data_IF_865426931624
#
_entry.id   IF_865426931624
#
_cell.length_a   1.000
_cell.length_b   1.000
_cell.length_c   1.000
_cell.angle_alpha   90.00
_cell.angle_beta   90.00
_cell.angle_gamma   90.00
#
_symmetry.space_group_name_H-M   'P 1'
#
loop_
_entity.id
_entity.type
_entity.pdbx_description
1 polymer ?
#
# COMPACT_ATOMS: atom_id res chain seq x y z
N UNK A 1 23.66 30.40 -17.27
CA UNK A 1 24.08 29.27 -17.38
C UNK A 1 24.48 28.61 -16.38
N UNK A 2 23.78 28.24 -15.41
CA UNK A 2 24.07 27.31 -14.54
C UNK A 2 24.24 26.08 -14.69
N UNK A 3 25.32 25.49 -14.95
CA UNK A 3 26.02 24.05 -15.05
C UNK A 3 25.39 23.44 -13.30
N UNK A 4 24.19 22.77 -13.57
CA UNK A 4 24.20 22.21 -12.18
C UNK A 4 24.53 20.67 -12.17
N UNK A 5 25.39 20.23 -11.63
CA UNK A 5 26.49 19.13 -11.67
C UNK A 5 25.73 17.88 -10.91
N UNK A 6 24.97 17.51 -11.97
CA UNK A 6 23.61 16.38 -11.96
C UNK A 6 24.62 15.28 -11.23
N UNK A 7 24.43 14.29 -10.07
CA UNK A 7 25.04 13.65 -9.51
C UNK A 7 24.18 12.08 -10.24
N UNK A 8 23.01 12.28 -10.87
CA UNK A 8 22.62 11.09 -11.02
C UNK A 8 22.21 11.01 -12.78
N UNK A 9 22.29 9.51 -12.36
CA UNK A 9 22.17 9.13 -14.11
C UNK A 9 20.55 9.06 -14.58
N UNK A 10 20.70 9.38 -15.64
CA UNK A 10 18.79 9.17 -16.30
C UNK A 10 18.90 8.12 -17.37
N UNK A 11 17.97 7.48 -17.09
CA UNK A 11 17.67 6.50 -17.78
C UNK A 11 16.78 6.77 -19.52
N UNK A 12 15.82 7.54 -19.10
CA UNK A 12 15.21 7.83 -20.62
C UNK A 12 15.95 9.66 -20.51
N UNK A 13 16.93 9.55 -20.75
CA UNK A 13 17.43 10.83 -21.27
C UNK A 13 17.65 11.88 -20.43
N UNK A 14 16.70 12.34 -20.08
CA UNK A 14 16.57 13.46 -19.00
C UNK A 14 15.58 13.17 -18.14
N UNK A 15 15.52 13.99 -17.18
CA UNK A 15 14.45 14.74 -16.04
C UNK A 15 13.08 14.62 -16.28
N UNK A 16 12.94 15.38 -17.68
CA UNK A 16 11.38 15.94 -17.94
C UNK A 16 10.54 14.51 -18.59
N UNK A 17 11.62 13.58 -18.81
CA UNK A 17 10.83 12.57 -19.75
C UNK A 17 10.90 11.32 -18.42
N UNK A 18 11.65 11.29 -17.88
CA UNK A 18 11.44 10.57 -16.36
C UNK A 18 10.16 11.37 -15.58
N UNK A 19 10.07 12.01 -15.53
CA UNK A 19 8.66 12.85 -14.32
C UNK A 19 8.04 12.29 -15.09
N UNK A 20 8.16 12.87 -16.52
CA UNK A 20 6.35 12.29 -16.80
C UNK A 20 5.92 11.09 -17.21
N UNK A 21 7.01 9.62 -17.65
CA UNK A 21 6.92 8.09 -17.35
C UNK A 21 6.61 7.89 -15.62
N UNK A 22 7.50 8.67 -14.82
CA UNK A 22 6.81 8.16 -13.78
C UNK A 22 5.45 8.21 -13.21
N UNK A 23 5.20 9.60 -13.96
CA UNK A 23 3.94 10.62 -13.24
C UNK A 23 2.92 9.91 -13.87
N UNK A 24 2.76 9.45 -14.82
CA UNK A 24 2.02 8.65 -15.80
C UNK A 24 1.76 7.05 -15.53
N UNK A 25 2.89 6.58 -15.41
CA UNK A 25 2.46 4.89 -14.61
C UNK A 25 1.88 4.79 -13.17
N UNK A 26 2.57 5.97 -12.28
CA UNK A 26 1.34 6.16 -10.87
C UNK A 26 0.19 6.50 -11.15
N UNK A 27 -0.44 7.45 -12.42
CA UNK A 27 -1.53 7.57 -12.46
C UNK A 27 -2.38 6.48 -12.44
N UNK A 28 -1.63 6.01 -13.52
CA UNK A 28 -2.57 4.92 -14.53
C UNK A 28 -2.82 3.49 -13.53
N UNK A 29 -1.67 3.13 -12.45
CA UNK A 29 -1.61 2.34 -11.20
C UNK A 29 -2.83 2.76 -10.22
N UNK A 30 -3.06 4.04 -9.84
CA UNK A 30 -3.63 4.50 -9.14
C UNK A 30 -5.03 4.53 -9.26
N UNK A 31 -5.33 4.75 -10.40
CA UNK A 31 -6.76 4.88 -10.84
C UNK A 31 -7.60 3.41 -11.24
N UNK A 32 -6.56 2.71 -11.78
CA UNK A 32 -6.85 1.30 -11.47
C UNK A 32 -6.82 0.45 -10.15
N UNK A 33 -6.20 1.01 -9.08
CA UNK A 33 -6.77 0.46 -8.01
C UNK A 33 -7.31 0.71 -7.33
N UNK A 34 -8.26 2.31 -7.41
CA UNK A 34 -8.81 2.88 -6.95
C UNK A 34 -10.11 2.29 -7.63
N UNK A 35 -10.16 1.81 -9.02
CA UNK A 35 -11.39 0.84 -9.56
C UNK A 35 -11.90 -0.54 -9.04
N UNK A 36 -10.41 -1.29 -8.86
CA UNK A 36 -10.34 -2.58 -8.32
C UNK A 36 -11.03 -2.67 -6.63
N UNK A 37 -10.22 -1.84 -5.67
CA UNK A 37 -10.54 -1.56 -4.65
C UNK A 37 -11.87 -1.58 -4.12
N UNK A 38 -12.48 -0.31 -4.65
CA UNK A 38 -13.74 0.05 -4.71
C UNK A 38 -14.62 -0.75 -5.20
N UNK A 39 -14.63 -1.47 -6.57
CA UNK A 39 -15.67 -2.44 -6.62
C UNK A 39 -15.63 -3.90 -5.27
N UNK A 40 -14.24 -4.15 -5.03
CA UNK A 40 -13.73 -5.26 -3.98
C UNK A 40 -14.62 -4.83 -2.83
N UNK A 41 -14.98 -3.66 -2.71
CA UNK A 41 -15.54 -3.13 -0.85
C UNK A 41 -16.88 -3.46 -1.33
N UNK A 42 -17.98 -2.75 -2.70
CA UNK A 42 -18.97 -2.66 -3.40
C UNK A 42 -19.18 -4.09 -2.80
N UNK A 43 -18.95 -5.58 -3.52
CA UNK A 43 -19.30 -6.57 -3.76
C UNK A 43 -18.72 -7.57 -2.31
N UNK A 44 -18.17 -7.36 -1.33
CA UNK A 44 -17.87 -7.68 -0.05
C UNK A 44 -19.14 -7.26 1.02
N UNK A 45 -19.29 -5.63 0.61
CA UNK A 45 -20.75 -5.03 1.10
C UNK A 45 -21.82 -5.59 1.17
N UNK A 46 -22.26 -5.40 -0.18
CA UNK A 46 -23.54 -6.16 -0.89
C UNK A 46 -23.72 -7.78 -1.10
N UNK A 47 -22.50 -8.41 -1.03
CA UNK A 47 -23.22 -10.10 -1.14
C UNK A 47 -23.24 -10.91 0.26
N UNK A 48 -24.20 -11.16 0.08
CA UNK A 48 -24.78 -11.76 1.75
C UNK A 48 -23.66 -12.92 2.32
N UNK A 49 -23.22 -13.28 1.28
CA UNK A 49 -22.33 -14.77 1.29
C UNK A 49 -20.76 -13.92 1.71
N UNK A 50 -20.80 -12.71 1.86
CA UNK A 50 -19.37 -12.34 2.66
C UNK A 50 -19.72 -11.30 4.12
N UNK A 51 -21.07 -11.32 4.58
CA UNK A 51 -21.33 -10.96 5.77
C UNK A 51 -21.42 -11.52 6.83
N UNK A 52 -19.49 -11.08 7.05
CA UNK A 52 -18.82 -11.74 8.16
C UNK A 52 -17.93 -10.82 8.69
N UNK A 53 -17.03 -10.92 9.52
CA UNK A 53 -16.66 -10.24 10.25
C UNK A 53 -15.53 -10.14 9.26
N UNK A 54 -14.77 -10.67 9.09
CA UNK A 54 -13.78 -11.19 8.03
C UNK A 54 -14.15 -9.76 6.93
N UNK A 55 -15.43 -10.55 6.22
CA UNK A 55 -15.98 -9.67 4.74
C UNK A 55 -16.09 -8.44 5.67
N UNK A 56 -16.35 -7.50 6.69
CA UNK A 56 -15.88 -6.65 6.91
C UNK A 56 -15.15 -5.86 7.14
N UNK A 57 -14.42 -6.18 7.64
CA UNK A 57 -12.42 -6.52 7.78
C UNK A 57 -11.96 -5.93 6.41
N UNK A 58 -12.05 -6.67 5.64
CA UNK A 58 -11.79 -7.13 4.22
C UNK A 58 -12.32 -5.37 3.24
N UNK A 59 -13.36 -5.45 3.35
CA UNK A 59 -14.65 -4.22 2.89
C UNK A 59 -13.78 -3.00 3.17
N UNK A 60 -13.40 -2.51 4.61
CA UNK A 60 -12.38 -1.94 5.20
C UNK A 60 -11.73 -1.15 5.08
N UNK A 61 -10.76 -2.52 4.51
CA UNK A 61 -9.07 -2.66 3.79
C UNK A 61 -9.18 -2.08 2.69
N UNK A 62 -10.19 -2.41 1.87
CA UNK A 62 -10.31 -1.62 0.31
C UNK A 62 -10.45 -0.79 0.51
N UNK A 63 -11.50 -0.19 0.97
CA UNK A 63 -11.57 1.56 1.62
C UNK A 63 -10.72 2.34 1.83
N UNK A 64 -10.31 1.45 2.61
CA UNK A 64 -8.97 2.12 3.28
C UNK A 64 -7.71 2.34 2.02
N UNK A 65 -7.43 1.47 1.05
CA UNK A 65 -6.63 1.36 -0.03
C UNK A 65 -6.97 2.44 -1.13
N UNK A 66 -8.30 2.17 -1.43
CA UNK A 66 -9.16 3.62 -2.27
C UNK A 66 -8.40 5.11 -1.47
N UNK A 67 -8.67 5.72 -0.06
CA UNK A 67 -7.95 6.46 0.29
C UNK A 67 -6.52 7.02 0.11
N UNK A 68 -5.69 5.64 0.13
CA UNK A 68 -4.17 5.73 0.17
C UNK A 68 -3.80 6.00 -1.11
N UNK A 69 -4.38 5.60 -2.36
CA UNK A 69 -4.08 5.48 -4.10
C UNK A 69 -4.63 6.99 -4.37
N UNK A 70 -5.84 7.63 -3.93
CA UNK A 70 -6.35 9.03 -4.09
C UNK A 70 -5.05 10.03 -3.37
N UNK A 71 -4.92 9.88 -2.52
CA UNK A 71 -3.59 10.38 -2.03
C UNK A 71 -2.34 10.57 -3.41
N UNK A 72 -1.79 9.50 -3.73
CA UNK A 72 -1.12 9.68 -5.06
C UNK A 72 -1.80 10.59 -6.05
N UNK A 73 -2.74 10.40 -6.44
CA UNK A 73 -3.37 11.25 -7.59
C UNK A 73 -3.26 12.15 -7.54
N UNK A 74 -4.18 12.98 -6.27
CA UNK A 74 -4.38 14.39 -5.84
C UNK A 74 -3.08 14.77 -5.64
N UNK A 75 -1.83 14.69 -5.26
CA UNK A 75 -0.81 15.06 -4.36
C UNK A 75 0.43 14.84 -5.12
N UNK A 76 1.02 13.16 -5.40
CA UNK A 76 2.34 12.89 -5.71
C UNK A 76 2.13 13.24 -6.88
N UNK A 77 1.37 13.19 -7.79
CA UNK A 77 1.14 12.73 -9.41
C UNK A 77 1.25 14.50 -9.86
N UNK A 78 0.63 15.09 -9.24
CA UNK A 78 0.16 16.95 -9.74
C UNK A 78 1.73 17.16 -9.19
N UNK A 79 2.32 17.19 -8.50
CA UNK A 79 3.65 17.47 -7.85
C UNK A 79 4.73 17.19 -8.81
N UNK A 80 4.40 16.03 -9.70
CA UNK A 80 5.56 15.55 -10.67
C UNK A 80 5.33 16.05 -11.95
N UNK A 81 3.55 16.23 -12.03
CA UNK A 81 3.47 17.01 -13.70
C UNK A 81 3.67 18.15 -13.63
N UNK A 82 3.18 18.85 -12.48
CA UNK A 82 3.07 20.34 -12.78
C UNK A 82 3.71 20.80 -11.33
N UNK A 83 5.35 21.14 -11.96
CA UNK A 83 6.35 21.89 -11.56
C UNK A 83 5.90 23.26 -10.41
N UNK A 84 4.78 23.67 -10.34
CA UNK A 84 3.85 24.53 -9.49
C UNK A 84 2.72 24.23 -9.55
N UNK A 85 1.77 24.14 -8.05
CA UNK A 85 0.68 24.27 -7.74
C UNK A 85 0.47 24.75 -6.38
N UNK A 86 -0.52 25.81 -6.61
CA UNK A 86 -0.73 26.80 -5.25
C UNK A 86 -1.33 26.22 -4.60
N UNK A 87 -1.96 27.02 -3.23
CA UNK A 87 -2.71 26.19 -2.09
C UNK A 87 -3.98 26.27 -2.14
N UNK A 88 -4.65 26.76 -3.29
CA UNK A 88 -5.97 27.27 -3.05
C UNK A 88 -7.15 26.13 -4.21
N UNK A 89 -6.62 25.11 -4.29
CA UNK A 89 -7.33 24.45 -5.02
C UNK A 89 -7.79 22.88 -3.96
N UNK A 90 -7.50 22.73 -3.32
CA UNK A 90 -7.56 21.59 -2.71
C UNK A 90 -8.41 21.37 -1.30
N UNK A 91 -9.79 22.28 -1.31
CA UNK A 91 -10.33 22.50 -0.32
C UNK A 91 -11.43 21.18 0.35
N UNK A 92 -12.10 20.26 -1.27
CA UNK A 92 -13.32 19.88 -1.30
C UNK A 92 -13.28 18.45 -0.71
N UNK A 93 -12.37 17.88 -1.10
CA UNK A 93 -11.72 16.04 -0.89
C UNK A 93 -11.22 16.05 0.61
N UNK A 94 -10.98 17.27 1.27
CA UNK A 94 -10.19 16.86 1.88
C UNK A 94 -10.64 16.71 3.85
N UNK A 95 -11.66 17.33 3.73
CA UNK A 95 -12.25 17.92 4.51
C UNK A 95 -12.61 16.24 6.20
N UNK A 96 -13.20 15.05 5.23
CA UNK A 96 -14.08 14.00 5.90
C UNK A 96 -12.95 13.13 6.23
N UNK A 97 -12.19 12.77 5.23
CA UNK A 97 -10.58 11.77 5.82
C UNK A 97 -9.64 12.83 6.75
N UNK A 98 -9.98 14.06 6.20
CA UNK A 98 -8.76 14.74 7.13
C UNK A 98 -8.85 14.81 8.54
N UNK A 99 -9.73 14.30 9.69
CA UNK A 99 -9.89 14.97 10.81
C UNK A 99 -9.17 13.75 11.59
N UNK A 100 -9.03 12.29 10.85
CA UNK A 100 -8.00 11.34 11.71
C UNK A 100 -6.98 11.70 10.80
N UNK A 101 -6.90 11.44 9.64
CA UNK A 101 -5.53 11.65 8.93
C UNK A 101 -4.57 13.17 8.74
N UNK A 102 -5.29 14.22 9.68
CA UNK A 102 -4.97 15.04 10.03
C UNK A 102 -3.84 15.32 11.51
N UNK A 103 -4.78 14.58 12.23
CA UNK A 103 -4.08 14.76 13.69
C UNK A 103 -3.03 13.98 13.39
N UNK A 104 -2.88 12.76 12.73
CA UNK A 104 -1.44 12.22 12.30
C UNK A 104 -0.58 12.98 11.44
N UNK A 105 -1.07 13.53 10.81
CA UNK A 105 -0.39 14.62 9.24
C UNK A 105 0.21 15.68 10.47
N UNK A 106 -0.61 16.66 11.55
CA UNK A 106 0.01 17.36 11.82
C UNK A 106 1.49 17.08 12.84
N UNK A 107 2.00 15.96 12.65
CA UNK A 107 3.00 15.41 13.18
C UNK A 107 3.90 15.91 12.65
N UNK A 108 3.97 15.55 10.80
CA UNK A 108 5.07 16.03 10.36
C UNK A 108 5.25 17.84 10.41
N UNK A 109 3.88 18.43 10.31
CA UNK A 109 3.98 20.04 10.33
C UNK A 109 5.10 20.35 11.89
N UNK A 110 5.37 19.32 12.61
CA UNK A 110 6.22 19.81 13.66
C UNK A 110 7.78 20.20 13.38
N UNK A 111 8.37 20.81 13.66
CA UNK A 111 9.67 21.39 13.08
C UNK A 111 10.66 20.44 13.63
N UNK A 112 11.58 19.70 12.32
CA UNK A 112 12.11 18.14 12.54
C UNK A 112 11.35 16.85 12.40
N UNK A 113 9.99 16.92 12.39
CA UNK A 113 9.66 15.70 12.42
C UNK A 113 8.78 15.81 10.58
N UNK A 114 9.56 15.88 9.67
CA UNK A 114 9.28 16.46 8.43
C UNK A 114 8.95 14.54 7.81
N UNK A 115 7.70 14.74 6.93
CA UNK A 115 8.65 13.71 5.94
C UNK A 115 7.90 14.20 4.62
N UNK A 116 8.73 14.32 3.54
CA UNK A 116 9.02 14.86 2.35
C UNK A 116 8.97 14.11 1.31
N UNK A 117 8.41 14.50 0.03
CA UNK A 117 8.68 13.72 -1.37
C UNK A 117 9.79 15.01 -1.96
N UNK A 118 11.09 13.84 -1.43
CA UNK A 118 12.44 14.88 -2.08
C UNK A 118 12.53 14.62 -3.98
N UNK A 119 12.23 15.75 -4.54
CA UNK A 119 11.94 15.87 -6.17
C UNK A 119 13.07 15.64 -6.81
N UNK A 120 14.26 15.61 -6.35
CA UNK A 120 15.61 15.38 -6.92
C UNK A 120 16.32 13.96 -6.96
N UNK A 121 15.76 13.38 -5.81
CA UNK A 121 15.76 12.18 -5.77
C UNK A 121 14.58 11.38 -5.82
N UNK A 122 13.40 11.35 -6.14
CA UNK A 122 12.69 10.78 -6.40
C UNK A 122 11.96 10.11 -5.43
N UNK A 123 12.44 10.35 -4.07
CA UNK A 123 12.22 9.27 -2.43
C UNK A 123 11.11 10.30 -1.52
N UNK A 124 10.23 9.62 -0.63
CA UNK A 124 10.27 10.15 0.11
C UNK A 124 11.15 10.17 1.54
N UNK A 125 11.79 11.19 2.53
CA UNK A 125 12.56 10.76 3.38
C UNK A 125 11.63 11.70 3.96
N UNK A 126 12.18 11.02 5.33
CA UNK A 126 11.81 11.12 6.69
C UNK A 126 13.01 12.43 7.21
N UNK A 127 12.85 13.33 8.19
CA UNK A 127 13.41 14.88 8.31
C UNK A 127 14.83 13.98 9.13
N UNK A 128 16.26 14.69 9.46
CA UNK A 128 17.37 14.15 9.64
C UNK A 128 17.18 14.48 11.30
N UNK A 129 16.65 15.79 11.76
CA UNK A 129 15.98 16.07 12.95
C UNK A 129 16.07 14.71 13.97
N UNK A 130 15.67 14.56 15.39
CA UNK A 130 15.26 13.12 16.03
C UNK A 130 14.04 12.90 16.18
N UNK A 131 13.13 14.39 15.65
CA UNK A 131 11.74 13.60 15.70
C UNK A 131 11.73 13.16 14.34
N UNK A 132 12.10 13.42 12.97
CA UNK A 132 11.88 12.39 12.29
C UNK A 132 12.40 11.41 11.61
N UNK A 133 13.60 11.47 12.86
CA UNK A 133 13.84 9.86 12.99
C UNK A 133 13.27 8.81 13.83
N UNK A 134 12.54 9.52 14.93
CA UNK A 134 11.69 8.60 15.85
C UNK A 134 10.76 8.34 15.26
N UNK A 135 9.91 9.49 14.39
CA UNK A 135 9.11 8.54 13.44
C UNK A 135 9.36 7.59 12.40
N UNK A 136 10.34 7.43 11.73
CA UNK A 136 10.54 6.70 10.54
C UNK A 136 10.86 5.37 11.29
N UNK A 137 11.82 5.29 12.50
CA UNK A 137 11.95 4.39 13.81
C UNK A 137 11.08 3.51 14.44
N UNK A 138 10.18 4.06 14.88
CA UNK A 138 8.94 3.83 15.60
C UNK A 138 7.53 3.79 15.26
N UNK A 139 7.21 4.59 14.23
CA UNK A 139 5.70 4.46 13.75
C UNK A 139 5.83 4.15 12.35
N UNK A 140 6.77 4.44 11.97
CA UNK A 140 6.68 3.84 10.51
C UNK A 140 7.60 2.08 10.55
N UNK A 141 8.63 2.30 10.93
CA UNK A 141 9.07 0.69 10.80
C UNK A 141 8.77 0.06 11.67
N UNK A 142 8.73 0.21 13.29
CA UNK A 142 8.27 -0.79 14.53
C UNK A 142 6.87 -1.13 14.58
N UNK A 143 6.30 -0.13 14.15
CA UNK A 143 4.79 -0.36 14.51
C UNK A 143 4.55 -0.99 13.25
N UNK A 144 5.00 -0.82 11.89
CA UNK A 144 4.37 -1.75 11.06
C UNK A 144 4.87 -3.04 10.96
N UNK A 145 6.27 -3.28 11.83
CA UNK A 145 6.46 -4.76 11.87
C UNK A 145 6.10 -5.13 13.07
N UNK A 146 5.27 -4.46 13.92
CA UNK A 146 4.29 -5.14 14.89
C UNK A 146 3.25 -5.41 14.46
N UNK A 147 2.94 -4.58 13.78
CA UNK A 147 1.71 -5.30 12.80
C UNK A 147 1.65 -5.89 12.11
N UNK A 148 2.73 -6.63 11.03
CA UNK A 148 2.70 -7.72 10.61
C UNK A 148 3.24 -8.51 11.12
N UNK A 149 3.87 -8.85 12.57
CA UNK A 149 3.72 -9.98 13.46
C UNK A 149 2.43 -10.54 13.40
N UNK A 150 1.43 -9.27 14.09
CA UNK A 150 0.27 -9.82 14.50
C UNK A 150 -0.44 -10.30 13.12
N UNK A 151 -0.59 -9.54 12.09
CA UNK A 151 -1.43 -9.91 11.25
C UNK A 151 -1.04 -11.55 10.58
N UNK A 152 0.46 -12.14 10.47
CA UNK A 152 0.84 -13.41 10.37
C UNK A 152 0.22 -14.55 11.49
N UNK A 153 0.79 -13.58 12.72
CA UNK A 153 -0.34 -14.76 13.84
C UNK A 153 -1.79 -15.02 13.70
N UNK A 154 -2.19 -13.90 13.30
CA UNK A 154 -3.66 -14.21 12.89
C UNK A 154 -3.92 -15.25 11.68
N UNK A 155 -2.86 -14.59 10.60
CA UNK A 155 -3.11 -15.19 9.15
C UNK A 155 -2.42 -17.14 9.89
N UNK A 156 -1.60 -17.23 10.35
CA UNK A 156 -1.03 -18.39 10.80
C UNK A 156 -2.64 -19.48 11.63
N UNK A 157 -2.87 -19.16 12.80
CA UNK A 157 -4.36 -19.24 13.64
C UNK A 157 -5.30 -19.56 12.60
N UNK A 158 -5.76 -18.62 12.08
CA UNK A 158 -7.08 -19.06 10.27
C UNK A 158 -6.25 -20.14 9.73
N UNK A 159 -5.11 -20.45 9.02
CA UNK A 159 -4.71 -21.73 8.56
C UNK A 159 -5.21 -22.77 9.10
N UNK A 160 -4.36 -22.75 10.77
CA UNK A 160 -4.90 -23.86 11.23
C UNK A 160 -5.92 -24.59 11.88
N UNK A 161 -6.88 -23.50 12.10
CA UNK A 161 -8.34 -23.66 12.28
C UNK A 161 -8.91 -24.45 10.91
N UNK A 162 -8.56 -23.54 9.59
CA UNK A 162 -8.95 -23.99 8.61
C UNK A 162 -8.30 -25.42 8.24
N UNK A 163 -6.90 -25.75 8.33
CA UNK A 163 -6.98 -27.22 8.27
C UNK A 163 -7.46 -28.24 9.15
N UNK A 164 -7.61 -28.01 10.61
CA UNK A 164 -8.35 -28.78 11.41
C UNK A 164 -9.61 -29.28 11.01
N UNK A 165 -10.45 -27.82 10.63
CA UNK A 165 -11.94 -28.09 10.21
C UNK A 165 -12.09 -29.01 8.73
N UNK A 166 -10.53 -28.55 7.91
CA UNK A 166 -10.85 -29.29 6.35
C UNK A 166 -10.69 -30.83 6.74
N UNK A 167 -9.78 -31.07 8.22
CA UNK A 167 -9.54 -32.91 8.01
C UNK A 167 -10.78 -33.32 8.62
N UNK A 168 -11.47 -32.47 9.53
CA UNK A 168 -12.85 -33.16 10.32
C UNK A 168 -13.68 -33.40 9.35
N UNK A 169 -14.20 -32.37 8.02
CA UNK A 169 -14.94 -32.42 7.29
C UNK A 169 -14.34 -33.47 6.11
N UNK A 170 -13.26 -34.01 5.92
CA UNK A 170 -12.69 -34.95 5.30
C UNK A 170 -13.46 -36.15 5.93
N UNK A 171 -12.68 -36.35 6.91
CA UNK A 171 -13.44 -37.48 7.88
C UNK A 171 -14.91 -37.91 7.91
N UNK A 172 -15.68 -36.95 7.75
CA UNK A 172 -17.23 -36.85 7.77
C UNK A 172 -17.84 -36.68 6.28
N UNK A 173 -16.95 -36.54 5.15
CA UNK A 173 -17.07 -36.53 3.57
C UNK A 173 -16.79 -38.15 3.46
N UNK A 174 -16.51 -38.75 3.65
CA UNK A 174 -16.23 -40.27 3.99
C UNK A 174 -17.56 -40.94 3.26
N UNK A 175 -18.34 -40.54 4.88
CA UNK A 175 -19.95 -40.66 4.73
C UNK A 175 -21.14 -40.61 4.50
N UNK A 176 -20.76 -39.47 3.33
CA UNK A 176 -22.37 -38.70 2.83
C UNK A 176 -21.46 -37.72 1.41
N UNK A 177 -22.50 -38.38 0.21
CA UNK A 177 -22.22 -38.20 -1.04
C UNK A 177 -23.14 -36.96 -1.56
N UNK A 178 -24.33 -36.14 -0.98
CA UNK A 178 -24.56 -35.44 -1.40
C UNK A 178 -24.50 -34.03 -0.59
N UNK A 179 -23.96 -33.77 -0.03
CA UNK A 179 -23.43 -32.35 0.91
C UNK A 179 -22.01 -32.03 0.45
N UNK A 180 -21.33 -32.65 -0.63
CA UNK A 180 -19.87 -32.80 -1.25
C UNK A 180 -19.81 -31.82 -1.82
N UNK A 181 -20.76 -30.93 -2.94
CA UNK A 181 -20.29 -30.22 -3.78
C UNK A 181 -20.03 -28.72 -3.19
N UNK A 182 -21.13 -28.37 -2.19
CA UNK A 182 -21.56 -27.12 -1.60
C UNK A 182 -20.06 -27.11 -0.69
N UNK A 183 -19.94 -28.01 0.23
CA UNK A 183 -18.80 -28.01 1.11
C UNK A 183 -17.07 -27.61 0.39
N UNK A 184 -17.14 -28.47 -0.91
CA UNK A 184 -15.78 -28.06 -1.55
C UNK A 184 -15.79 -26.66 -1.98
N UNK A 185 -16.97 -26.27 -2.57
CA UNK A 185 -17.47 -24.51 -2.95
C UNK A 185 -16.36 -23.63 -1.86
N UNK A 186 -17.20 -24.19 -0.56
CA UNK A 186 -17.20 -23.46 0.41
C UNK A 186 -15.48 -23.67 0.73
N UNK A 187 -14.87 -24.41 0.89
CA UNK A 187 -13.52 -24.40 1.20
C UNK A 187 -12.71 -24.34 0.16
N UNK A 188 -13.09 -24.01 -0.97
CA UNK A 188 -11.57 -23.28 -2.12
C UNK A 188 -11.80 -21.80 -1.63
N UNK A 189 -12.88 -21.32 -1.66
CA UNK A 189 -13.51 -19.76 -1.37
C UNK A 189 -12.04 -19.55 -0.49
N UNK A 190 -12.66 -20.28 1.06
CA UNK A 190 -11.47 -19.92 2.15
C UNK A 190 -10.51 -19.87 1.74
N UNK A 191 -9.98 -21.19 1.37
CA UNK A 191 -8.39 -21.34 0.79
C UNK A 191 -8.22 -20.11 0.05
N UNK A 192 -8.79 -19.56 -0.91
CA UNK A 192 -8.43 -18.05 -1.74
C UNK A 192 -8.37 -16.97 -1.36
N UNK A 193 -9.31 -16.70 -0.17
CA UNK A 193 -9.35 -15.47 1.03
C UNK A 193 -8.23 -15.99 1.79
N UNK A 194 -7.62 -17.06 2.03
CA UNK A 194 -6.28 -16.65 3.09
C UNK A 194 -5.22 -16.78 1.96
N UNK A 195 -5.11 -17.58 0.81
CA UNK A 195 -3.68 -16.91 -0.06
C UNK A 195 -3.93 -15.50 -0.44
N UNK A 196 -5.06 -14.64 -0.83
CA UNK A 196 -5.10 -13.29 -0.81
C UNK A 196 -4.46 -12.73 0.67
N UNK A 197 -5.11 -12.99 1.71
CA UNK A 197 -4.21 -12.48 3.27
C UNK A 197 -2.87 -12.48 2.89
N UNK A 198 -2.48 -13.95 3.13
CA UNK A 198 -1.27 -14.38 2.52
C UNK A 198 -0.35 -13.41 1.92
N UNK A 199 -0.58 -13.54 0.86
CA UNK A 199 0.47 -12.68 -0.68
C UNK A 199 -0.10 -11.02 -0.44
N UNK A 200 -0.96 -10.67 0.20
CA UNK A 200 -1.04 -9.02 1.04
C UNK A 200 0.10 -8.96 2.25
N UNK A 201 0.03 -9.68 3.28
CA UNK A 201 1.24 -9.56 3.89
C UNK A 201 2.38 -9.61 3.61
N UNK A 202 2.71 -10.97 2.48
CA UNK A 202 4.25 -10.41 2.19
C UNK A 202 4.67 -9.09 0.99
N UNK A 203 3.10 -9.19 0.59
CA UNK A 203 3.39 -7.54 -0.35
C UNK A 203 3.58 -6.34 0.69
N UNK A 204 3.05 -6.45 1.70
CA UNK A 204 3.44 -4.98 2.70
C UNK A 204 4.74 -5.58 3.35
N UNK A 205 5.63 -6.49 3.62
CA UNK A 205 6.71 -6.78 4.25
C UNK A 205 7.99 -6.06 2.52
N UNK A 206 7.92 -6.70 1.46
CA UNK A 206 8.34 -6.36 0.12
C UNK A 206 8.55 -4.96 0.38
N UNK A 207 7.50 -4.45 0.69
CA UNK A 207 7.62 -2.79 0.41
C UNK A 207 8.25 -2.09 1.51
N UNK A 208 7.98 -2.67 3.09
CA UNK A 208 9.26 -2.29 3.94
C UNK A 208 10.30 -2.34 3.57
N UNK A 209 10.76 -3.54 2.99
CA UNK A 209 12.14 -3.68 2.25
C UNK A 209 12.31 -2.90 1.23
N UNK A 210 11.48 -2.85 0.76
CA UNK A 210 12.09 -1.74 -0.71
C UNK A 210 12.51 -0.39 -0.26
N UNK A 211 11.65 -0.03 0.90
CA UNK A 211 11.52 1.35 1.31
C UNK A 211 13.00 1.26 2.21
N UNK A 212 12.71 0.50 3.43
CA UNK A 212 14.00 0.94 4.33
C UNK A 212 15.74 0.63 4.25
N UNK A 213 15.26 -0.46 3.04
CA UNK A 213 17.16 -1.41 2.69
C UNK A 213 17.14 -1.42 1.17
N UNK A 214 16.50 -1.14 0.28
CA UNK A 214 16.47 -1.79 -1.25
C UNK A 214 17.14 -0.13 -1.45
N UNK A 215 16.37 0.31 -1.35
CA UNK A 215 16.14 2.27 -1.51
C UNK A 215 17.81 2.91 -1.22
N UNK A 216 18.15 2.44 -0.11
CA UNK A 216 19.56 3.37 0.43
C UNK A 216 20.75 2.53 -0.23
N UNK A 217 20.80 1.10 -1.24
CA UNK A 217 21.84 0.48 -1.82
C UNK A 217 22.24 1.61 -2.83
N UNK A 218 23.73 1.43 -2.95
CA UNK A 218 24.21 2.79 -3.38
C UNK A 218 23.93 2.38 -5.38
N UNK A 219 23.47 1.38 -5.60
CA UNK A 219 23.24 1.14 -7.27
C UNK A 219 21.55 1.77 -7.96
N UNK A 220 20.86 2.11 -6.51
CA UNK A 220 19.52 1.82 -6.75
C UNK A 220 19.78 3.48 -6.42
N UNK A 221 20.36 4.03 -5.02
CA UNK A 221 20.08 5.48 -5.07
C UNK A 221 20.64 6.47 -6.16
N UNK A 222 21.34 5.75 -6.74
CA UNK A 222 22.43 6.63 -8.19
C UNK A 222 20.95 6.88 -9.04
N UNK A 223 20.54 5.50 -9.70
CA UNK A 223 19.21 5.99 -10.26
C UNK A 223 17.84 6.56 -9.52
N UNK A 224 17.13 7.74 -10.10
CA UNK A 224 15.96 8.14 -9.40
C UNK A 224 14.88 7.27 -9.99
N UNK A 225 14.75 6.57 -11.79
CA UNK A 225 14.01 5.74 -11.42
C UNK A 225 13.87 4.39 -10.23
N UNK A 226 14.99 3.72 -10.56
CA UNK A 226 15.00 3.12 -9.46
C UNK A 226 14.90 3.40 -7.54
N UNK A 227 15.25 4.36 -7.51
CA UNK A 227 14.70 4.97 -6.57
C UNK A 227 13.45 5.06 -6.32
N UNK A 228 12.54 5.59 -6.92
CA UNK A 228 11.05 5.83 -7.61
C UNK A 228 10.18 4.41 -7.31
N UNK A 229 11.32 3.14 -7.94
CA UNK A 229 10.24 1.88 -8.10
C UNK A 229 10.23 1.59 -6.34
N UNK A 230 11.58 1.45 -5.95
CA UNK A 230 11.52 0.80 -4.37
C UNK A 230 11.04 1.71 -3.87
N UNK A 231 10.54 2.97 -4.12
CA UNK A 231 10.13 3.77 -2.65
C UNK A 231 8.65 4.26 -2.77
N UNK A 232 8.10 5.03 -3.94
CA UNK A 232 7.04 5.31 -4.17
C UNK A 232 6.07 4.36 -5.34
N UNK A 233 6.57 4.04 -5.72
CA UNK A 233 5.75 3.00 -7.37
C UNK A 233 5.31 1.94 -6.49
N UNK A 234 6.59 1.17 -5.32
CA UNK A 234 5.94 -0.30 -4.69
C UNK A 234 5.05 0.09 -3.69
N UNK A 235 4.84 0.96 -3.17
CA UNK A 235 3.44 1.79 -2.47
C UNK A 235 1.79 1.68 -3.27
N UNK A 236 2.28 2.22 -4.23
CA UNK A 236 0.89 2.66 -4.78
C UNK A 236 0.23 1.07 -5.73
N UNK A 237 1.42 0.25 -6.00
CA UNK A 237 1.37 -0.88 -6.26
C UNK A 237 0.54 -1.55 -5.56
N UNK A 238 1.26 -1.77 -4.15
CA UNK A 238 0.93 -2.80 -3.42
C UNK A 238 -0.80 -2.40 -3.19
N UNK A 239 -1.15 -1.39 -2.59
CA UNK A 239 -2.42 -1.15 -2.02
C UNK A 239 -3.00 -1.21 -3.68
N UNK A 240 -2.92 -1.31 -4.62
CA UNK A 240 -3.50 -1.30 -5.85
C UNK A 240 -3.83 -3.19 -6.12
N UNK A 241 -2.94 -3.80 -5.89
CA UNK A 241 -3.14 -5.22 -5.87
C UNK A 241 -3.47 -5.93 -4.61
N UNK A 242 -3.83 -5.48 -3.10
CA UNK A 242 -4.45 -5.64 -2.26
C UNK A 242 -5.99 -5.60 -2.80
N UNK A 243 -6.78 -4.83 -3.08
CA UNK A 243 -8.24 -4.94 -3.90
C UNK A 243 -8.39 -6.66 -4.48
#
# INVERSE_FOLDING_TARGET
MDQDNDTYSYLYGSKESEDFFCATLLLITCLFGILVNFFSAIILLRLRIFNSAFGLLASFNALSNCGVLATFVFWAVPLTYLKYFTIKSSKIGISFINVISFLYFCVYFIDGCDFKYDASTMIWTFGTEPCGLWLSTNIDLRYGVIAFVISSFIDITTLVQLRMANIKLTHIRISSRQSESDAVKIQKREVTFFLQSFANTLMFCGMLVCFHIISYWPFVASSRFASFLSTTYIWGFSHTVSG
#
